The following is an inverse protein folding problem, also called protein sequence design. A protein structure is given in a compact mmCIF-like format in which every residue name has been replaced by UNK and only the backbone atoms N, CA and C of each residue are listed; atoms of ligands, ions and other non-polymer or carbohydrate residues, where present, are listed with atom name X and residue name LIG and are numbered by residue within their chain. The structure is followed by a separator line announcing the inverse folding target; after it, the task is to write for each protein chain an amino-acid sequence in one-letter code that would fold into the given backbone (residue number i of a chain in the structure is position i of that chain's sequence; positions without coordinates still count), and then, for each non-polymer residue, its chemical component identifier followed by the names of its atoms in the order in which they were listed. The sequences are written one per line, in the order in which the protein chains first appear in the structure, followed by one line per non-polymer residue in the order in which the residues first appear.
data_IF_136923504812
#
_entry.id   IF_136923504812
#
_cell.length_a   1.000
_cell.length_b   1.000
_cell.length_c   1.000
_cell.angle_alpha   90.00
_cell.angle_beta   90.00
_cell.angle_gamma   90.00
#
_symmetry.space_group_name_H-M   'P 1'
#
loop_
_entity.id
_entity.type
_entity.pdbx_description
1 polymer ?
#
# COMPACT_ATOMS: atom_id res chain seq x y z
N UNK A 1 1.09 -4.09 4.20
CA UNK A 1 0.78 -3.09 3.20
C UNK A 1 0.46 -4.56 2.20
N UNK A 2 -0.46 -3.90 1.28
CA UNK A 2 -0.61 -4.50 0.17
C UNK A 2 -1.30 -3.82 -1.57
N UNK A 3 -1.23 -4.36 -2.45
CA UNK A 3 -2.04 -3.73 -3.99
C UNK A 3 -3.12 -3.98 -4.38
N UNK A 4 -3.84 -3.05 -4.43
CA UNK A 4 -4.98 -3.13 -5.19
C UNK A 4 -4.95 -2.61 -6.64
N UNK A 5 -5.09 -3.69 -7.66
CA UNK A 5 -4.73 -3.79 -9.22
C UNK A 5 -5.83 -4.20 -9.62
N UNK A 6 -5.65 -3.32 -11.52
CA UNK A 6 -6.52 -3.98 -12.56
C UNK A 6 -8.05 -3.00 -11.78
N UNK A 7 -7.85 -2.01 -11.07
CA UNK A 7 -8.42 -0.82 -11.54
C UNK A 7 -8.41 -0.30 -12.57
N UNK A 8 -10.18 0.26 -13.72
CA UNK A 8 -10.09 1.28 -14.67
C UNK A 8 -9.15 2.44 -14.41
N UNK A 9 -8.69 2.77 -15.02
CA UNK A 9 -8.02 4.08 -15.07
C UNK A 9 -9.01 5.74 -15.20
N UNK A 10 -8.48 6.38 -13.51
CA UNK A 10 -9.13 6.56 -12.97
C UNK A 10 -8.57 8.59 -13.17
N UNK A 11 -8.93 9.28 -13.31
CA UNK A 11 -8.64 11.17 -12.94
C UNK A 11 -7.72 11.15 -14.43
N UNK A 12 -7.71 12.24 -14.25
CA UNK A 12 -6.64 13.14 -14.99
C UNK A 12 -5.38 12.77 -15.15
N UNK A 13 -4.65 11.53 -13.97
CA UNK A 13 -3.30 10.48 -14.29
C UNK A 13 -3.22 9.61 -15.04
N UNK A 14 -4.73 9.20 -14.62
CA UNK A 14 -4.88 7.70 -15.14
C UNK A 14 -4.93 6.74 -13.68
N UNK A 15 -4.40 7.10 -12.93
CA UNK A 15 -4.14 5.67 -11.95
C UNK A 15 -4.95 4.45 -12.39
N UNK A 16 -4.28 3.31 -11.82
CA UNK A 16 -4.84 1.96 -12.56
C UNK A 16 -4.33 1.33 -11.19
N UNK A 17 -3.69 1.48 -10.24
CA UNK A 17 -3.54 0.95 -8.69
C UNK A 17 -3.25 1.52 -7.06
N UNK A 18 -3.98 1.18 -6.86
CA UNK A 18 -4.01 1.47 -4.85
C UNK A 18 -3.01 0.85 -4.44
N UNK A 19 -1.82 1.55 -3.73
CA UNK A 19 -0.98 0.42 -2.41
C UNK A 19 -1.80 1.20 -1.12
N UNK A 20 -1.91 0.08 -0.60
CA UNK A 20 -2.57 0.29 1.00
C UNK A 20 -1.63 -0.07 2.36
N UNK A 21 -1.71 1.05 2.19
CA UNK A 21 -1.06 1.21 3.89
C UNK A 21 -1.57 1.01 4.72
N UNK A 22 -1.42 0.42 6.18
CA UNK A 22 -2.76 0.19 7.51
C UNK A 22 -1.46 0.38 8.42
N UNK A 23 -1.72 1.24 9.47
CA UNK A 23 -0.95 1.32 10.73
C UNK A 23 -1.54 0.49 11.47
N UNK A 24 -1.10 -0.78 12.15
CA UNK A 24 -1.07 -1.82 13.17
C UNK A 24 -2.49 -0.97 14.49
N UNK A 25 -0.99 -0.22 15.23
CA UNK A 25 -1.73 0.63 16.29
C UNK A 25 -2.93 1.68 15.95
N UNK A 26 -2.32 3.01 15.46
CA UNK A 26 -4.15 3.69 15.22
C UNK A 26 -4.90 3.52 14.33
N UNK A 27 -4.52 2.03 13.36
CA UNK A 27 -6.07 1.39 12.59
C UNK A 27 -5.95 2.50 11.79
N UNK A 28 -5.50 3.37 11.12
CA UNK A 28 -5.34 4.18 10.31
C UNK A 28 -5.23 3.87 9.47
N UNK A 29 -5.82 3.88 7.55
CA UNK A 29 -5.36 3.49 6.67
C UNK A 29 -5.03 4.59 5.65
N UNK A 30 -3.81 4.41 4.86
CA UNK A 30 -3.67 5.49 3.52
C UNK A 30 -3.74 4.36 2.03
N UNK A 31 -4.69 5.13 1.55
CA UNK A 31 -4.13 4.90 -0.12
C UNK A 31 -3.97 5.72 -1.05
N UNK A 32 -2.87 5.07 -1.42
CA UNK A 32 -1.94 5.62 -2.45
C UNK A 32 -1.94 5.27 -4.04
N UNK A 33 -2.87 6.30 -4.64
CA UNK A 33 -2.99 6.15 -6.22
C UNK A 33 -1.06 5.93 -6.98
N UNK A 34 -1.15 5.08 -7.74
CA UNK A 34 -0.08 4.51 -8.74
C UNK A 34 -0.49 3.90 -9.77
N UNK A 35 0.80 3.62 -10.11
CA UNK A 35 0.48 2.99 -11.47
C UNK A 35 1.45 1.61 -11.64
N UNK A 36 0.89 0.59 -12.19
CA UNK A 36 0.90 -0.53 -12.44
C UNK A 36 2.73 -0.71 -12.75
N UNK A 37 3.18 0.15 -13.31
CA UNK A 37 4.55 0.04 -14.26
C UNK A 37 5.52 1.07 -13.46
N UNK A 38 4.84 1.60 -12.08
CA UNK A 38 5.64 2.28 -11.00
C UNK A 38 6.74 1.85 -10.54
N UNK A 39 7.72 2.54 -10.90
CA UNK A 39 9.06 1.67 -10.16
C UNK A 39 9.26 2.07 -9.26
N UNK A 40 9.93 0.90 -8.24
CA UNK A 40 10.38 0.45 -7.17
C UNK A 40 10.83 1.55 -6.29
N UNK A 41 11.72 2.61 -6.83
CA UNK A 41 12.25 3.77 -6.60
C UNK A 41 11.20 4.90 -6.17
N UNK A 42 10.49 4.95 -7.23
CA UNK A 42 9.59 6.13 -7.36
C UNK A 42 8.44 5.73 -5.76
N UNK A 43 7.99 4.66 -6.06
CA UNK A 43 7.24 3.70 -4.99
C UNK A 43 7.36 4.04 -3.56
N UNK A 44 8.86 3.77 -3.17
CA UNK A 44 9.57 4.41 -2.21
C UNK A 44 9.49 5.28 -1.63
N UNK A 45 9.84 6.81 -2.47
CA UNK A 45 9.89 7.69 -2.34
C UNK A 45 8.38 8.11 -1.49
N UNK A 46 7.65 7.88 -2.70
CA UNK A 46 6.40 7.97 -2.59
C UNK A 46 5.92 7.26 -0.96
N UNK A 47 5.90 6.22 -0.50
CA UNK A 47 5.53 5.71 0.54
C UNK A 47 6.07 6.42 1.69
N UNK A 48 7.68 6.67 1.60
CA UNK A 48 8.13 7.56 2.30
C UNK A 48 7.74 9.13 2.54
N UNK A 49 7.00 10.06 1.81
CA UNK A 49 7.04 11.43 1.98
C UNK A 49 5.69 11.29 2.53
N UNK A 50 4.52 10.41 1.66
CA UNK A 50 3.43 10.21 2.37
C UNK A 50 3.28 9.63 3.68
N UNK A 51 3.94 8.80 4.15
CA UNK A 51 3.81 8.05 5.50
C UNK A 51 4.47 8.97 6.33
N UNK A 52 5.35 9.60 6.28
CA UNK A 52 6.58 10.62 7.56
C UNK A 52 5.26 11.50 7.21
N UNK A 53 5.11 12.42 6.52
CA UNK A 53 4.00 13.34 6.66
C UNK A 53 2.81 12.99 7.65
N UNK A 54 2.21 11.86 7.32
CA UNK A 54 1.20 11.40 8.18
C UNK A 54 2.01 10.95 9.90
N UNK A 55 2.21 9.84 10.00
CA UNK A 55 2.17 9.19 11.18
C UNK A 55 3.67 9.38 11.60
N UNK A 56 4.69 10.27 11.25
CA UNK A 56 5.85 10.56 11.59
C UNK A 56 7.50 8.87 11.31
N UNK A 57 7.89 8.72 11.90
CA UNK A 57 9.40 7.85 11.89
C UNK A 57 8.28 6.24 11.81
N UNK A 58 7.85 5.09 10.62
CA UNK A 58 7.94 3.99 10.88
C UNK A 58 8.74 3.55 11.45
N UNK A 59 8.30 2.45 12.24
CA UNK A 59 9.12 1.64 13.29
C UNK A 59 9.38 -0.10 12.96
N UNK A 60 8.57 -0.41 11.77
CA UNK A 60 8.33 -1.26 11.53
C UNK A 60 7.20 -1.66 10.04
N UNK A 61 8.04 -2.24 9.01
CA UNK A 61 6.89 -2.19 7.38
C UNK A 61 6.86 -4.12 7.65
N UNK A 62 5.34 -4.31 7.52
CA UNK A 62 5.05 -6.03 7.42
C UNK A 62 4.28 -5.60 5.95
N UNK A 63 4.54 -6.74 4.75
CA UNK A 63 4.31 -6.85 3.53
C UNK A 63 4.09 -8.45 3.59
N UNK A 64 3.28 -8.66 2.60
CA UNK A 64 3.12 -10.05 2.01
C UNK A 64 4.64 -10.10 0.59
N UNK A 65 4.75 -11.24 0.55
CA UNK A 65 5.92 -11.55 -0.60
C UNK A 65 5.28 -11.77 -2.43
N UNK A 66 4.34 -10.72 -2.34
CA UNK A 66 3.87 -10.58 -3.83
C UNK A 66 4.98 -10.28 -4.94
N UNK A 67 5.05 -10.44 -6.16
CA UNK A 67 5.99 -10.09 -6.63
C UNK A 67 6.32 -8.90 -6.88
N UNK A 68 5.28 -7.95 -6.90
CA UNK A 68 5.15 -6.71 -6.86
C UNK A 68 5.79 -5.51 -5.73
N UNK A 69 6.14 -6.60 -4.60
CA UNK A 69 7.21 -6.30 -3.40
C UNK A 69 8.71 -6.80 -4.13
N UNK A 70 9.01 -6.06 -4.57
CA UNK A 70 10.47 -6.46 -5.44
C UNK A 70 11.32 -6.11 -4.49
N UNK A 71 12.25 -7.08 -4.38
CA UNK A 71 13.64 -6.92 -3.68
C UNK A 71 14.02 -5.25 -3.48
N UNK A 72 14.28 -4.64 -4.62
CA UNK A 72 14.29 -3.53 -5.09
C UNK A 72 13.53 -2.08 -4.01
N UNK A 73 12.43 -2.61 -4.25
CA UNK A 73 11.27 -1.54 -3.48
C UNK A 73 11.97 -1.56 -1.92
N UNK A 74 12.37 -2.94 -1.34
CA UNK A 74 12.79 -2.82 0.22
C UNK A 74 14.03 -2.34 0.35
N UNK A 75 15.08 -2.53 -0.01
CA UNK A 75 16.26 -2.17 -0.42
C UNK A 75 16.04 -0.25 -0.51
N UNK A 76 15.52 0.11 -1.45
CA UNK A 76 15.05 1.37 -1.38
C UNK A 76 14.11 2.18 -0.09
N UNK A 77 13.16 1.22 0.11
CA UNK A 77 12.79 2.20 1.68
C UNK A 77 13.82 1.47 2.73
N UNK A 78 14.65 0.80 2.73
CA UNK A 78 15.51 0.60 4.12
C UNK A 78 16.30 2.29 3.90
N UNK A 79 17.20 2.26 2.79
CA UNK A 79 17.66 3.10 2.89
C UNK A 79 17.03 4.55 3.06
N UNK A 80 16.24 4.57 2.11
CA UNK A 80 15.39 5.72 2.89
C UNK A 80 14.67 6.12 4.15
N UNK A 81 14.36 4.96 4.80
CA UNK A 81 13.61 5.19 6.45
C UNK A 81 14.45 4.79 7.29
N UNK A 82 15.74 4.38 6.92
CA UNK A 82 17.12 3.43 7.71
C UNK A 82 16.82 3.05 9.35
N UNK A 83 15.33 2.24 8.29
CA UNK A 83 14.68 0.97 9.07
C UNK A 83 14.88 -0.86 9.11
N UNK A 84 15.14 -1.38 10.21
CA UNK A 84 15.09 -2.82 10.02
C UNK A 84 14.15 -3.11 9.43
N UNK A 85 13.92 -4.19 8.77
CA UNK A 85 12.76 -4.80 7.75
C UNK A 85 12.48 -6.26 8.77
N UNK A 86 11.46 -6.54 8.59
CA UNK A 86 10.81 -8.03 9.03
C UNK A 86 9.75 -8.52 8.51
N UNK A 87 9.90 -9.39 7.61
CA UNK A 87 9.32 -9.96 6.58
C UNK A 87 8.15 -10.89 7.68
N UNK A 88 6.84 -10.83 7.24
CA UNK A 88 5.74 -11.68 7.48
C UNK A 88 6.35 -13.44 6.94
N UNK A 89 6.42 -14.34 7.32
CA UNK A 89 5.99 -15.65 7.60
C UNK A 89 5.27 -16.24 6.47
N UNK A 90 5.17 -16.11 5.42
CA UNK A 90 4.43 -16.83 4.56
C UNK A 90 2.93 -17.10 5.47
N UNK A 91 2.07 -17.03 5.29
CA UNK A 91 0.53 -17.42 5.55
C UNK A 91 0.21 -17.06 7.70
N UNK A 92 0.19 -15.56 7.65
CA UNK A 92 -0.22 -15.97 8.81
C UNK A 92 -1.52 -14.50 8.89
N UNK A 93 -2.77 -15.28 8.20
CA UNK A 93 -4.26 -14.95 7.77
C UNK A 93 -4.96 -13.82 9.27
N UNK A 94 -3.91 -14.15 10.54
CA UNK A 94 -4.70 -13.55 11.58
C UNK A 94 -4.16 -11.96 11.78
N UNK A 95 -2.88 -12.09 10.89
CA UNK A 95 -2.52 -10.00 10.66
C UNK A 95 -2.86 -9.61 9.62
N UNK A 96 -3.36 -10.10 8.86
CA UNK A 96 -4.16 -9.41 7.72
C UNK A 96 -5.21 -9.24 7.55
N UNK A 97 -6.29 -10.10 8.33
CA UNK A 97 -7.48 -9.51 8.57
C UNK A 97 -7.87 -8.47 8.80
N UNK A 98 -7.02 -7.46 9.45
CA UNK A 98 -7.56 -6.24 9.09
C UNK A 98 -6.94 -5.36 7.97
N UNK A 99 -5.87 -5.92 7.31
CA UNK A 99 -5.57 -5.27 5.72
C UNK A 99 -6.72 -5.27 4.62
N UNK A 100 -7.02 -6.90 5.17
CA UNK A 100 -8.13 -7.67 4.22
C UNK A 100 -9.51 -6.55 4.30
N UNK A 101 -9.74 -6.62 5.70
CA UNK A 101 -11.51 -6.13 5.59
C UNK A 101 -11.39 -5.02 5.12
N UNK A 102 -9.93 -3.79 5.19
CA UNK A 102 -9.90 -2.56 4.60
C UNK A 102 -9.69 -2.34 2.81
N UNK A 103 -9.37 -3.34 2.43
CA UNK A 103 -9.30 -3.50 1.33
C UNK A 103 -10.60 -3.85 0.17
N UNK A 104 -11.14 -4.50 1.26
CA UNK A 104 -12.86 -5.19 1.03
C UNK A 104 -13.66 -4.06 1.15
N UNK A 105 -13.27 -3.28 1.63
CA UNK A 105 -14.30 -1.85 2.20
C UNK A 105 -13.81 -0.86 1.09
N UNK A 106 -12.82 -0.92 0.44
CA UNK A 106 -12.45 0.09 -0.13
C UNK A 106 -12.92 -0.38 -2.28
N UNK A 107 -12.89 -1.88 -1.60
CA UNK A 107 -13.21 -2.14 -3.31
C UNK A 107 -14.64 -1.83 -3.66
N UNK A 108 -15.07 -2.01 -2.37
CA UNK A 108 -17.03 -1.90 -2.59
C UNK A 108 -17.47 -0.76 -2.62
N UNK A 109 -16.41 0.30 -1.96
CA UNK A 109 -16.68 1.88 -1.95
C UNK A 109 -16.40 2.44 -3.33
N UNK A 110 -15.40 1.67 -4.62
CA UNK A 110 -14.79 1.89 -5.61
C UNK A 110 -15.77 1.11 -6.61
N UNK A 111 -16.76 0.04 -6.29
CA UNK A 111 -17.57 -0.51 -7.25
C UNK A 111 -18.59 0.53 -7.05
N UNK A 112 -18.94 0.69 -5.81
CA UNK A 112 -20.48 1.50 -5.68
C UNK A 112 -20.16 3.35 -5.90
N UNK A 113 -19.40 3.67 -6.12
CA UNK A 113 -19.01 5.21 -6.73
C UNK A 113 -19.27 4.90 -8.08
N UNK A 114 -18.48 3.68 -9.10
CA UNK A 114 -18.29 3.62 -10.35
C UNK A 114 -19.85 3.40 -10.77
N UNK A 115 -20.57 2.24 -9.43
CA UNK A 115 -21.81 1.94 -10.37
C UNK A 115 -22.92 3.13 -10.46
N UNK A 116 -22.76 3.98 -9.43
CA UNK A 116 -24.07 4.42 -9.06
C UNK A 116 -23.67 6.39 -9.24
N UNK A 117 -22.35 6.71 -9.34
CA UNK A 117 -21.87 8.09 -9.51
C UNK A 117 -22.12 9.20 -8.14
N UNK A 118 -22.02 8.51 -7.33
CA UNK A 118 -22.01 9.16 -5.83
C UNK A 118 -20.96 10.44 -5.22
#
# INVERSE_FOLDING_TARGET
MDWVTALPPGGDRSYNVFLVLVDRYSKTSMFLPCHKDDTAMYTAIMIRNKVMSHSGLLQNIISDREPKFTPALWTNLHNLFGTKLSFSTAYHPQTDGLAERMIQTLEDMIRRFCAYGL
#
